data_IF_856908985356
#
_entry.id   IF_856908985356
#
_cell.length_a   1.000
_cell.length_b   1.000
_cell.length_c   1.000
_cell.angle_alpha   90.00
_cell.angle_beta   90.00
_cell.angle_gamma   90.00
#
_symmetry.space_group_name_H-M   'P 1'
#
loop_
_entity.id
_entity.type
_entity.pdbx_description
1 polymer ?
#
# COMPACT_ATOMS: atom_id res chain seq x y z
N UNK A 1 -21.21 3.73 22.01
CA UNK A 1 -20.98 5.14 21.14
C UNK A 1 -20.42 5.13 19.73
N UNK A 2 -19.52 5.92 19.13
CA UNK A 2 -18.80 5.52 17.72
C UNK A 2 -18.21 4.72 17.81
N UNK A 3 -17.83 4.06 17.01
CA UNK A 3 -16.85 3.44 16.45
C UNK A 3 -15.66 3.80 15.93
N UNK A 4 -14.37 3.82 16.39
CA UNK A 4 -13.04 3.69 15.90
C UNK A 4 -12.46 3.34 14.93
N UNK A 5 -12.22 3.75 13.87
CA UNK A 5 -11.18 2.99 12.76
C UNK A 5 -9.87 3.79 12.46
N UNK A 6 -8.73 2.96 13.00
CA UNK A 6 -7.54 3.45 13.07
C UNK A 6 -6.80 3.30 11.79
N UNK A 7 -6.37 4.36 11.09
CA UNK A 7 -6.73 4.25 9.29
C UNK A 7 -4.75 5.48 9.17
N UNK A 8 -3.90 4.71 9.08
CA UNK A 8 -2.15 5.12 9.17
C UNK A 8 -2.10 5.20 8.12
N UNK A 9 -1.37 6.56 7.77
CA UNK A 9 -1.39 7.05 6.63
C UNK A 9 0.14 7.73 6.33
N UNK A 10 0.68 7.19 4.91
CA UNK A 10 2.23 7.28 4.60
C UNK A 10 2.11 8.76 3.11
N UNK A 11 2.81 9.81 4.02
CA UNK A 11 2.93 10.83 3.24
C UNK A 11 4.35 11.05 2.67
N UNK A 12 4.81 11.31 1.38
CA UNK A 12 6.15 11.25 0.43
C UNK A 12 6.64 12.85 0.77
N UNK A 13 7.62 12.78 1.96
CA UNK A 13 8.76 14.09 1.72
C UNK A 13 9.39 14.58 0.99
N UNK A 14 8.99 13.91 -0.62
CA UNK A 14 10.37 14.49 -1.66
C UNK A 14 10.09 15.85 -1.83
N UNK A 15 11.37 16.50 -1.41
CA UNK A 15 10.97 17.80 -2.00
C UNK A 15 11.41 18.19 -3.82
N UNK A 16 11.60 19.51 -4.01
CA UNK A 16 11.58 19.55 -5.38
C UNK A 16 13.06 19.44 -5.22
N UNK A 17 13.96 19.18 -6.47
CA UNK A 17 15.32 19.31 -6.49
C UNK A 17 16.27 18.30 -6.35
N UNK A 18 15.46 17.19 -5.54
CA UNK A 18 15.90 16.10 -4.91
C UNK A 18 17.26 15.21 -6.02
N UNK A 19 17.91 14.93 -6.16
CA UNK A 19 19.53 14.31 -7.00
C UNK A 19 18.75 12.71 -7.16
N UNK A 20 18.30 12.28 -6.41
CA UNK A 20 18.01 10.72 -6.44
C UNK A 20 17.65 10.24 -7.59
N UNK A 21 18.39 8.67 -7.87
CA UNK A 21 17.62 8.22 -8.92
C UNK A 21 15.98 8.16 -9.22
N UNK A 22 15.16 8.44 -10.55
CA UNK A 22 14.13 8.40 -10.16
C UNK A 22 13.81 7.04 -10.81
N UNK A 23 13.20 5.97 -9.99
CA UNK A 23 12.90 4.35 -10.15
C UNK A 23 12.13 4.09 -11.38
N UNK A 24 11.43 4.96 -11.94
CA UNK A 24 10.34 5.35 -13.24
C UNK A 24 11.38 5.84 -14.21
N UNK A 25 12.35 5.55 -14.82
CA UNK A 25 13.47 6.05 -15.89
C UNK A 25 14.60 4.52 -15.96
N UNK A 26 14.90 4.59 -16.74
CA UNK A 26 15.91 3.49 -17.67
C UNK A 26 16.90 3.28 -17.14
N UNK A 27 17.17 2.01 -16.28
CA UNK A 27 17.67 1.55 -15.57
C UNK A 27 18.04 2.51 -14.21
N UNK A 28 16.94 3.35 -13.80
CA UNK A 28 17.09 4.64 -13.27
C UNK A 28 17.95 5.49 -12.92
N UNK A 29 18.28 5.83 -14.28
CA UNK A 29 19.29 6.65 -14.91
C UNK A 29 18.84 8.40 -14.48
N UNK A 30 17.77 8.87 -14.86
CA UNK A 30 17.24 10.36 -14.59
C UNK A 30 17.16 10.20 -13.24
N UNK A 31 18.17 11.49 -12.55
CA UNK A 31 18.17 11.89 -11.62
C UNK A 31 16.85 13.22 -11.06
N UNK A 32 16.50 13.23 -9.73
CA UNK A 32 14.79 13.56 -9.66
C UNK A 32 13.83 12.33 -9.84
N UNK A 33 13.11 12.74 -7.77
CA UNK A 33 11.99 11.92 -8.07
C UNK A 33 11.31 12.94 -8.19
N UNK A 34 9.90 12.57 -8.55
CA UNK A 34 9.13 13.42 -8.84
C UNK A 34 8.62 14.07 -7.16
N UNK A 35 8.23 15.16 -7.45
CA UNK A 35 8.23 16.41 -5.93
C UNK A 35 6.09 15.52 -5.00
N UNK A 36 7.02 15.75 -3.65
CA UNK A 36 5.88 14.66 -3.02
C UNK A 36 4.46 14.09 -3.72
N UNK A 37 5.44 13.13 -4.57
CA UNK A 37 4.59 11.69 -4.41
C UNK A 37 3.60 10.95 -3.84
N UNK A 38 2.03 10.58 -4.41
CA UNK A 38 1.65 9.68 -3.49
C UNK A 38 2.02 8.80 -3.77
N UNK A 39 1.83 7.98 -1.95
CA UNK A 39 2.54 6.70 -1.82
C UNK A 39 2.22 5.35 -2.72
N UNK A 40 1.20 5.50 -3.50
CA UNK A 40 0.93 4.79 -4.25
C UNK A 40 2.18 4.21 -5.72
N UNK A 41 3.46 5.37 -5.39
CA UNK A 41 4.08 5.61 -6.45
C UNK A 41 5.53 4.93 -5.67
N UNK A 42 5.74 4.47 -4.50
CA UNK A 42 6.82 3.75 -3.96
C UNK A 42 6.76 2.89 -4.58
N UNK A 43 7.88 2.05 -5.02
CA UNK A 43 8.56 0.50 -5.73
C UNK A 43 9.79 0.27 -5.87
N UNK A 44 9.81 -0.76 -6.81
CA UNK A 44 11.74 -0.91 -6.84
C UNK A 44 12.28 -0.33 -7.68
N UNK A 45 13.60 -0.62 -7.67
CA UNK A 45 14.32 0.44 -8.59
C UNK A 45 15.53 -0.31 -9.12
N UNK A 46 14.96 -0.36 -10.50
CA UNK A 46 14.12 0.88 -11.80
C UNK A 46 12.78 -0.60 -10.98
N UNK A 47 11.74 0.75 -11.57
CA UNK A 47 10.59 0.42 -11.79
C UNK A 47 10.10 -0.99 -12.46
N UNK A 48 9.07 -1.62 -12.40
CA UNK A 48 8.33 -2.33 -13.70
C UNK A 48 8.01 -2.23 -14.72
N UNK A 49 8.44 -2.23 -15.75
CA UNK A 49 8.31 -1.54 -17.12
C UNK A 49 9.43 -1.31 -17.88
N UNK A 50 10.31 -0.72 -16.89
CA UNK A 50 11.37 -0.04 -17.50
C UNK A 50 12.61 -0.74 -17.22
N UNK A 51 13.82 -0.27 -17.92
CA UNK A 51 15.46 -0.87 -18.33
C UNK A 51 15.92 -1.20 -17.11
N UNK A 52 16.39 -2.45 -16.89
CA UNK A 52 17.06 -2.40 -15.86
C UNK A 52 16.37 -2.98 -14.66
N UNK A 53 14.43 -3.19 -14.39
CA UNK A 53 13.80 -3.46 -13.89
C UNK A 53 14.45 -4.45 -12.98
N UNK A 54 14.12 -4.08 -11.21
CA UNK A 54 14.54 -5.21 -10.44
C UNK A 54 13.16 -6.03 -10.35
N UNK A 55 12.12 -5.64 -11.39
CA UNK A 55 10.43 -6.60 -10.79
C UNK A 55 10.95 -8.19 -11.26
N UNK A 56 10.48 -9.10 -10.90
CA UNK A 56 11.23 -10.18 -11.45
C UNK A 56 11.88 -11.00 -11.05
N UNK A 57 13.02 -10.60 -9.92
CA UNK A 57 14.38 -10.68 -9.87
C UNK A 57 14.50 -10.80 -7.92
N UNK A 58 15.55 -11.67 -7.77
CA UNK A 58 15.57 -11.61 -5.88
C UNK A 58 15.96 -10.03 -5.48
N UNK A 59 16.40 -9.24 -6.38
CA UNK A 59 16.82 -7.45 -5.80
C UNK A 59 15.76 -6.89 -5.49
N UNK A 60 14.07 -7.35 -5.83
CA UNK A 60 12.99 -6.79 -5.63
C UNK A 60 12.67 -7.65 -3.97
N UNK A 61 13.43 -8.44 -3.70
CA UNK A 61 12.69 -8.85 -2.28
C UNK A 61 13.39 -8.27 -1.52
N UNK A 62 14.65 -8.38 -1.29
CA UNK A 62 15.93 -7.29 -0.81
C UNK A 62 15.39 -5.59 -0.75
N UNK A 63 14.89 -5.27 -1.68
CA UNK A 63 14.60 -3.68 -1.64
C UNK A 63 13.05 -3.71 -1.06
N UNK A 64 11.99 -4.62 -0.89
CA UNK A 64 10.83 -4.97 -0.30
C UNK A 64 11.20 -5.10 1.27
N UNK A 65 12.11 -6.21 1.16
CA UNK A 65 12.23 -6.24 2.70
C UNK A 65 13.07 -5.26 3.36
N UNK A 66 13.64 -4.34 3.04
CA UNK A 66 14.37 -3.20 3.68
C UNK A 66 13.02 -1.99 3.56
N UNK A 67 12.29 -2.14 2.71
CA UNK A 67 11.11 -1.14 3.09
C UNK A 67 10.26 -1.20 4.20
N UNK A 68 9.67 -2.66 4.46
CA UNK A 68 9.52 -3.46 5.75
C UNK A 68 10.46 -3.00 6.82
N UNK A 69 11.24 -2.95 6.78
CA UNK A 69 11.95 -2.97 8.06
C UNK A 69 12.17 -4.17 8.88
N UNK A 70 13.12 -4.60 9.93
CA UNK A 70 12.79 -5.71 10.62
C UNK A 70 12.09 -5.62 12.00
N UNK A 71 11.49 -4.86 12.12
CA UNK A 71 10.62 -4.38 13.72
C UNK A 71 9.42 -5.44 13.85
N UNK A 72 9.61 -6.30 15.23
CA UNK A 72 9.17 -6.88 15.81
C UNK A 72 8.13 -6.48 16.81
N UNK A 73 7.03 -7.19 17.11
CA UNK A 73 6.53 -6.66 18.55
C UNK A 73 7.18 -6.91 20.04
N UNK A 74 8.00 -7.66 20.09
CA UNK A 74 8.70 -7.40 21.17
C UNK A 74 9.66 -6.41 21.31
N UNK A 75 9.81 -5.34 20.30
CA UNK A 75 10.65 -4.74 20.81
C UNK A 75 9.93 -3.13 21.13
N UNK A 76 8.63 -3.18 21.31
CA UNK A 76 7.52 -2.28 21.79
C UNK A 76 7.24 -2.62 22.92
N UNK A 77 7.51 -1.42 24.04
CA UNK A 77 6.85 -1.48 24.91
C UNK A 77 6.02 -0.64 25.60
N UNK A 78 4.50 -0.55 26.49
CA UNK A 78 3.90 0.28 26.97
C UNK A 78 3.95 0.28 28.14
N UNK A 79 3.99 2.08 28.87
CA UNK A 79 4.19 2.33 29.76
C UNK A 79 3.23 3.80 30.36
N UNK A 80 2.52 3.42 30.82
CA UNK A 80 1.36 4.14 30.71
C UNK A 80 0.77 4.54 29.15
N UNK A 81 0.50 5.88 29.06
CA UNK A 81 0.12 6.26 27.47
C UNK A 81 1.28 6.43 26.73
N UNK A 82 2.43 5.79 27.16
CA UNK A 82 3.57 5.80 26.01
C UNK A 82 4.38 4.77 25.60
N UNK A 83 4.92 4.65 24.43
CA UNK A 83 5.23 3.49 23.31
C UNK A 83 6.56 4.08 23.30
N UNK A 84 7.72 2.68 23.88
CA UNK A 84 9.17 3.20 23.75
C UNK A 84 9.78 1.97 22.65
N UNK A 85 10.63 2.25 22.23
CA UNK A 85 11.06 1.33 21.20
C UNK A 85 12.48 1.37 21.49
N UNK A 86 12.42 -0.05 21.25
CA UNK A 86 14.23 -0.87 22.17
C UNK A 86 14.92 -1.77 20.57
N UNK A 87 14.22 -1.76 19.74
CA UNK A 87 15.40 -2.00 18.44
C UNK A 87 15.85 -1.18 17.72
N UNK A 88 16.68 -1.54 16.45
CA UNK A 88 17.88 -0.82 16.12
C UNK A 88 17.42 0.81 15.59
N UNK A 89 18.53 1.78 15.74
CA UNK A 89 17.98 3.53 15.90
C UNK A 89 17.42 3.59 14.15
N UNK A 90 17.95 2.83 13.37
CA UNK A 90 18.40 3.26 11.79
C UNK A 90 17.12 2.27 11.23
N UNK A 91 16.50 1.46 12.01
CA UNK A 91 15.26 0.87 11.50
C UNK A 91 14.45 2.17 11.22
N UNK A 92 13.44 2.62 10.34
CA UNK A 92 12.33 3.55 9.63
C UNK A 92 11.67 2.43 8.83
N UNK A 93 11.74 1.55 9.26
CA UNK A 93 10.70 0.53 7.93
C UNK A 93 9.39 0.50 8.05
N UNK A 94 8.70 0.22 7.41
CA UNK A 94 6.87 0.24 7.65
C UNK A 94 6.58 -0.25 9.04
N UNK A 95 7.12 -1.62 8.89
CA UNK A 95 6.78 -2.39 10.37
C UNK A 95 6.83 -1.76 11.77
N UNK A 96 8.39 -0.68 11.48
CA UNK A 96 7.97 -0.24 12.89
C UNK A 96 7.18 0.82 13.00
N UNK A 97 6.67 1.56 12.15
CA UNK A 97 5.68 2.22 12.43
C UNK A 97 4.42 1.77 12.41
N UNK A 98 4.01 0.80 11.97
CA UNK A 98 2.44 0.38 12.02
C UNK A 98 2.78 -0.54 13.35
N UNK A 99 3.59 -1.72 13.46
CA UNK A 99 3.51 -1.94 15.26
C UNK A 99 3.61 -1.36 16.31
N UNK A 100 4.24 0.40 15.98
CA UNK A 100 4.40 1.79 17.15
C UNK A 100 2.80 1.74 17.45
N UNK A 101 2.37 2.18 15.96
CA UNK A 101 0.63 2.30 15.93
C UNK A 101 -0.44 1.31 16.78
N UNK A 102 -0.02 0.02 16.39
CA UNK A 102 -0.93 -1.03 17.24
C UNK A 102 -0.68 -0.93 18.66
N UNK A 103 0.67 -0.55 19.39
CA UNK A 103 0.65 -0.34 20.68
C UNK A 103 0.24 0.74 21.23
N UNK A 104 0.49 1.91 20.09
CA UNK A 104 -0.74 3.11 20.70
C UNK A 104 -2.04 2.62 20.98
N UNK A 105 -2.45 2.26 19.74
CA UNK A 105 -4.20 1.73 19.85
C UNK A 105 -4.35 1.20 21.27
N UNK A 106 -3.19 0.28 21.58
CA UNK A 106 -3.42 -1.20 22.75
C UNK A 106 -3.66 0.23 23.91
N UNK A 107 -2.32 1.00 24.17
CA UNK A 107 -2.27 1.85 25.34
C UNK A 107 -3.64 2.66 25.44
N UNK A 108 -4.17 3.36 24.57
CA UNK A 108 -5.50 3.85 24.35
C UNK A 108 -7.18 2.90 24.62
N UNK A 109 -6.92 1.79 24.80
CA UNK A 109 -7.57 1.31 25.14
C UNK A 109 -8.55 0.52 24.31
N UNK A 110 -7.45 0.00 22.52
CA UNK A 110 -8.06 -0.85 21.43
C UNK A 110 -9.13 0.22 20.89
N UNK A 111 -9.39 -0.07 19.63
CA UNK A 111 -10.10 0.45 18.21
C UNK A 111 -11.23 -0.50 17.68
N UNK A 112 -11.86 -0.23 17.60
CA UNK A 112 -13.09 -1.23 16.42
C UNK A 112 -12.60 -2.02 15.56
N UNK A 113 -11.73 -1.26 14.79
CA UNK A 113 -10.27 -0.72 13.42
C UNK A 113 -9.42 -0.80 13.30
N UNK A 114 -8.34 -1.58 12.96
CA UNK A 114 -7.09 -0.59 12.66
C UNK A 114 -6.83 -1.41 10.93
N UNK A 115 -6.11 -0.66 10.05
CA UNK A 115 -5.89 -0.53 9.08
C UNK A 115 -4.48 -1.14 9.04
N UNK A 116 -3.37 -2.18 8.49
CA UNK A 116 -2.06 -1.76 8.39
C UNK A 116 -1.29 -1.44 7.38
N UNK A 117 -2.08 -0.72 6.19
CA UNK A 117 -1.49 -0.15 5.59
C UNK A 117 -2.18 0.15 4.45
N UNK A 118 -1.96 0.90 3.61
CA UNK A 118 -3.25 1.50 2.74
C UNK A 118 -2.69 1.79 1.07
N UNK A 119 -2.97 1.51 0.06
CA UNK A 119 -2.85 2.62 -0.95
C UNK A 119 -1.42 2.32 -2.07
N UNK A 120 -0.71 1.00 -1.37
CA UNK A 120 0.87 0.52 -1.48
C UNK A 120 0.85 0.21 -2.87
N UNK A 121 0.30 0.50 -3.70
CA UNK A 121 -0.03 0.37 -5.19
C UNK A 121 1.12 -0.64 -5.65
N UNK A 122 2.29 0.18 -6.14
CA UNK A 122 3.53 0.56 -6.48
C UNK A 122 4.58 -0.71 -5.82
N UNK A 123 4.14 -1.05 -4.62
CA UNK A 123 5.20 -1.73 -3.90
C UNK A 123 4.41 -3.21 -3.79
N UNK A 124 3.11 -3.72 -3.50
CA UNK A 124 1.98 -4.63 -3.75
C UNK A 124 2.27 -5.41 -5.11
N UNK A 125 2.38 -4.38 -6.00
CA UNK A 125 2.20 -5.03 -7.74
C UNK A 125 4.32 -5.84 -7.59
N UNK A 126 5.16 -5.22 -6.90
CA UNK A 126 6.38 -5.37 -7.25
C UNK A 126 6.53 -6.93 -6.80
N UNK A 127 7.53 -7.87 -8.24
CA UNK A 127 7.45 -9.07 -8.07
C UNK A 127 9.04 -9.32 -7.92
N UNK A 128 8.88 -10.53 -6.85
CA UNK A 128 10.51 -11.19 -6.77
C UNK A 128 10.74 -12.62 -8.07
N UNK A 129 10.28 -12.93 -8.17
CA UNK A 129 9.83 -14.15 -9.44
C UNK A 129 8.61 -14.11 -10.65
N UNK A 130 8.26 -14.91 -11.39
CA UNK A 130 7.13 -14.85 -12.26
C UNK A 130 5.60 -14.35 -11.63
N UNK A 131 5.39 -14.97 -11.03
CA UNK A 131 3.82 -14.77 -9.83
C UNK A 131 4.19 -14.65 -8.58
N UNK A 132 5.15 -14.46 -7.64
CA UNK A 132 5.68 -14.07 -6.35
C UNK A 132 5.39 -12.73 -5.89
N UNK A 133 4.72 -12.22 -5.01
CA UNK A 133 4.72 -11.34 -4.78
C UNK A 133 5.31 -11.24 -2.91
N UNK A 134 6.79 -10.51 -2.77
CA UNK A 134 7.33 -10.22 -1.37
C UNK A 134 6.18 -9.24 -0.34
N UNK A 135 6.28 -8.24 -1.13
CA UNK A 135 5.19 -6.77 -0.45
C UNK A 135 4.07 -7.55 0.03
N UNK A 136 3.43 -8.44 -0.40
CA UNK A 136 1.63 -8.64 0.11
C UNK A 136 2.37 -10.17 1.31
N UNK A 137 3.49 -11.09 1.29
CA UNK A 137 3.60 -11.60 1.96
C UNK A 137 4.19 -10.81 3.32
N UNK A 138 4.77 -9.97 3.33
CA UNK A 138 5.36 -8.81 4.28
C UNK A 138 4.30 -8.19 4.85
N UNK A 139 3.03 -8.22 4.37
CA UNK A 139 1.72 -8.06 4.74
C UNK A 139 0.94 -8.99 5.36
N UNK A 140 0.60 -9.90 5.25
CA UNK A 140 0.27 -11.15 5.98
C UNK A 140 1.28 -11.15 7.63
N UNK A 141 2.30 -11.23 7.13
CA UNK A 141 3.51 -11.28 7.93
C UNK A 141 3.35 -10.25 9.38
N UNK A 142 2.70 -8.88 8.92
CA UNK A 142 2.50 -8.07 9.26
C UNK A 142 0.67 -7.86 10.12
N UNK A 143 0.37 -8.62 9.81
CA UNK A 143 -1.02 -8.84 10.04
C UNK A 143 -1.02 -9.62 10.92
N UNK A 144 -0.18 -10.73 11.65
CA UNK A 144 -0.09 -11.94 12.06
C UNK A 144 0.33 -10.70 13.69
N UNK A 145 1.61 -10.56 12.98
CA UNK A 145 1.68 -9.38 14.24
C UNK A 145 1.23 -8.24 14.64
N UNK A 146 0.53 -7.70 14.22
CA UNK A 146 -0.68 -7.05 14.46
C UNK A 146 -1.73 -7.24 15.40
N UNK A 147 -2.23 -8.37 14.71
CA UNK A 147 -2.79 -9.34 15.50
C UNK A 147 -2.49 -9.72 17.18
N UNK A 148 -1.24 -9.91 16.88
CA UNK A 148 -0.77 -10.23 18.76
C UNK A 148 -0.39 -9.18 19.70
N UNK A 149 -0.50 -7.60 18.81
CA UNK A 149 -0.76 -6.90 19.90
C UNK A 149 -1.66 -6.30 20.31
N UNK A 150 -2.91 -7.01 19.20
CA UNK A 150 -4.45 -5.98 19.31
C UNK A 150 -5.57 -6.94 19.79
N UNK A 151 -5.11 -8.37 19.84
CA UNK A 151 -5.96 -9.61 19.98
C UNK A 151 -7.03 -9.52 19.22
N UNK A 152 -7.95 -10.56 19.28
CA UNK A 152 -9.28 -11.31 18.50
C UNK A 152 -10.58 -9.26 18.50
N UNK A 153 -10.75 -8.80 19.39
CA UNK A 153 -11.36 -7.56 19.81
C UNK A 153 -11.16 -6.61 18.69
N UNK A 154 -9.90 -6.34 17.92
CA UNK A 154 -10.05 -5.11 16.98
C UNK A 154 -10.15 -5.88 15.70
N UNK A 155 -10.80 -5.24 14.55
CA UNK A 155 -11.02 -5.42 13.43
C UNK A 155 -9.74 -5.49 12.64
N UNK A 156 -9.26 -5.98 11.52
CA UNK A 156 -7.92 -5.92 10.91
C UNK A 156 -8.56 -5.75 9.73
N UNK A 157 -7.42 -4.47 8.65
CA UNK A 157 -7.61 -5.11 7.07
C UNK A 157 -6.84 -4.22 6.40
N UNK A 158 -6.62 -4.58 5.41
CA UNK A 158 -5.54 -3.41 4.62
C UNK A 158 -6.61 -2.70 3.54
N UNK A 159 -6.25 -1.27 3.64
CA UNK A 159 -6.75 -0.77 2.70
C UNK A 159 -6.22 -0.54 1.46
N UNK A 160 -6.11 -1.42 0.23
CA UNK A 160 -6.21 -1.56 -1.15
C UNK A 160 -7.32 -0.11 -1.42
N UNK A 161 -5.93 0.54 -2.25
CA UNK A 161 -6.14 1.48 -3.76
C UNK A 161 -7.17 1.00 -4.78
N UNK A 162 -8.46 1.34 -5.29
CA UNK A 162 -9.42 0.63 -5.79
C UNK A 162 -8.86 0.58 -7.32
N UNK A 163 -7.86 0.43 -7.65
CA UNK A 163 -6.70 -0.23 -8.73
C UNK A 163 -6.56 -1.90 -8.46
N UNK A 164 -6.27 -1.77 -7.20
CA UNK A 164 -5.73 -2.84 -6.68
C UNK A 164 -7.06 -4.38 -6.90
N UNK A 165 -8.41 -3.72 -6.61
CA UNK A 165 -9.37 -4.59 -6.36
C UNK A 165 -9.24 -5.56 -7.66
N UNK A 166 -9.27 -5.64 -9.02
CA UNK A 166 -9.01 -6.56 -9.56
C UNK A 166 -7.97 -7.13 -10.38
N UNK A 167 -7.11 -7.22 -9.38
CA UNK A 167 -6.06 -7.90 -8.87
C UNK A 167 -4.63 -7.16 -10.13
N UNK A 168 -3.26 -7.00 -10.18
CA UNK A 168 -2.20 -6.94 -10.84
C UNK A 168 -2.47 -7.25 -12.27
N UNK A 169 -2.34 -6.49 -12.94
CA UNK A 169 -2.30 -7.18 -14.91
C UNK A 169 -1.28 -6.35 -15.52
N UNK A 170 0.09 -6.62 -15.22
CA UNK A 170 1.06 -5.91 -15.62
C UNK A 170 1.15 -6.05 -17.42
N UNK A 171 1.93 -4.84 -17.59
CA UNK A 171 1.92 -4.18 -18.88
C UNK A 171 3.21 -5.07 -19.59
N UNK A 172 3.41 -6.14 -19.47
CA UNK A 172 4.46 -6.70 -19.58
C UNK A 172 4.46 -7.54 -20.96
N UNK A 173 3.29 -7.47 -21.96
CA UNK A 173 2.72 -8.34 -22.80
C UNK A 173 2.63 -9.62 -22.53
N UNK A 174 2.72 -10.24 -21.40
CA UNK A 174 2.07 -11.69 -20.72
C UNK A 174 0.77 -12.16 -20.76
N UNK A 175 -0.19 -11.32 -21.02
CA UNK A 175 -1.77 -11.02 -20.73
C UNK A 175 -2.01 -11.66 -19.49
N UNK A 176 -1.07 -11.98 -18.46
CA UNK A 176 -1.58 -12.25 -17.30
C UNK A 176 -2.33 -11.49 -16.47
N UNK A 177 -3.33 -12.30 -15.68
CA UNK A 177 -4.31 -11.21 -14.18
C UNK A 177 -3.59 -11.75 -12.72
N UNK A 178 -3.33 -11.43 -12.14
CA UNK A 178 -2.60 -12.22 -10.99
C UNK A 178 -3.15 -11.52 -9.82
N UNK A 179 -4.33 -12.49 -9.06
CA UNK A 179 -5.48 -11.57 -7.98
C UNK A 179 -4.31 -12.39 -6.48
N UNK A 180 -3.18 -10.74 -6.94
CA UNK A 180 -2.32 -10.62 -5.94
C UNK A 180 -2.16 -10.34 -4.12
N UNK A 181 -3.56 -9.80 -4.07
CA UNK A 181 -4.39 -9.44 -2.97
C UNK A 181 -4.90 -10.56 -2.46
N UNK A 182 -5.05 -11.53 -2.91
CA UNK A 182 -6.06 -12.75 -2.29
C UNK A 182 -5.22 -13.32 -1.11
N UNK A 183 -4.05 -13.45 -1.19
CA UNK A 183 -2.93 -14.29 0.28
C UNK A 183 -3.69 -13.25 1.52
N UNK A 184 -3.35 -11.80 0.87
CA UNK A 184 -3.68 -11.35 2.62
C UNK A 184 -5.28 -10.87 2.69
N UNK A 185 -6.19 -10.96 2.02
CA UNK A 185 -7.54 -11.03 2.45
C UNK A 185 -8.07 -11.91 2.75
N UNK A 186 -7.41 -13.45 2.12
CA UNK A 186 -7.76 -14.70 2.70
C UNK A 186 -7.17 -14.72 3.84
N UNK A 187 -6.13 -14.14 4.66
CA UNK A 187 -5.48 -14.52 5.77
C UNK A 187 -6.44 -14.37 7.37
N UNK A 188 -6.43 -15.65 7.64
CA UNK A 188 -7.08 -15.32 9.21
C UNK A 188 -7.29 -14.29 10.29
N UNK A 189 -5.98 -13.67 9.76
CA UNK A 189 -5.92 -11.96 10.71
C UNK A 189 -6.74 -10.80 10.24
N UNK A 190 -7.22 -11.27 8.99
CA UNK A 190 -7.65 -10.26 8.42
C UNK A 190 -9.21 -10.22 7.94
N UNK A 191 -10.09 -9.64 8.77
CA UNK A 191 -11.55 -9.49 8.89
C UNK A 191 -12.21 -9.02 8.19
N UNK A 192 -11.51 -8.05 7.07
CA UNK A 192 -12.71 -7.51 6.30
C UNK A 192 -11.91 -7.54 4.83
N UNK A 193 -12.10 -7.04 3.86
CA UNK A 193 -11.62 -6.33 2.54
C UNK A 193 -11.96 -4.64 2.46
N UNK A 194 -10.73 -4.19 2.60
CA UNK A 194 -10.77 -2.88 2.81
C UNK A 194 -10.50 -2.20 1.25
N UNK A 195 -10.95 -1.60 0.74
CA UNK A 195 -10.64 -0.02 -0.28
C UNK A 195 -11.08 0.94 -0.59
N UNK A 196 -9.78 1.66 -0.59
CA UNK A 196 -10.23 3.14 -0.78
C UNK A 196 -11.01 3.24 -2.04
N UNK A 197 -11.94 3.51 -2.27
CA UNK A 197 -12.85 3.38 -3.16
C UNK A 197 -12.86 4.71 -3.85
N UNK A 198 -12.14 5.36 -5.13
CA UNK A 198 -12.23 6.37 -5.82
C UNK A 198 -13.09 6.37 -7.12
N UNK A 199 -14.84 5.97 -6.74
CA UNK A 199 -15.75 5.72 -7.55
C UNK A 199 -15.86 6.74 -8.84
N UNK A 200 -15.48 7.12 -10.19
CA UNK A 200 -16.34 8.17 -11.48
C UNK A 200 -17.70 8.48 -10.57
N UNK A 201 -18.42 9.51 -10.64
CA UNK A 201 -19.58 9.96 -10.34
C UNK A 201 -20.46 9.41 -11.29
N UNK A 202 -19.85 9.04 -12.72
CA UNK A 202 -20.50 8.47 -13.90
C UNK A 202 -19.61 7.50 -14.67
N UNK A 203 -20.19 6.75 -15.60
CA UNK A 203 -19.41 6.36 -16.47
C UNK A 203 -18.78 7.26 -17.65
N UNK A 204 -19.18 8.51 -17.71
CA UNK A 204 -19.15 9.36 -18.45
C UNK A 204 -17.26 9.36 -19.18
N UNK A 205 -17.13 9.28 -20.29
CA UNK A 205 -16.31 9.24 -20.91
C UNK A 205 -15.88 10.57 -21.53
N UNK A 206 -14.22 11.11 -21.40
CA UNK A 206 -14.03 12.18 -22.06
C UNK A 206 -14.14 12.89 -23.52
N UNK A 207 -14.44 13.45 -23.59
CA UNK A 207 -14.80 13.91 -25.48
C UNK A 207 -16.27 13.46 -25.32
N UNK A 208 -16.28 13.44 -27.07
CA UNK A 208 -18.21 13.35 -27.14
C UNK A 208 -18.39 11.85 -28.30
N UNK A 209 -16.93 11.03 -28.14
CA UNK A 209 -16.95 9.89 -29.17
C UNK A 209 -17.35 9.23 -28.23
N UNK A 210 -18.75 9.23 -27.89
CA UNK A 210 -19.44 8.01 -27.18
C UNK A 210 -21.14 8.42 -26.69
N UNK A 211 -21.70 6.58 -27.11
CA UNK A 211 -23.21 7.04 -26.81
C UNK A 211 -24.19 7.65 -25.98
N UNK A 212 -23.34 8.05 -24.91
CA UNK A 212 -23.89 9.10 -24.08
C UNK A 212 -24.16 10.39 -24.29
N UNK A 213 -22.84 11.39 -25.11
CA UNK A 213 -22.78 12.10 -25.84
C UNK A 213 -23.85 12.51 -26.83
N UNK A 214 -24.75 11.33 -27.18
CA UNK A 214 -25.96 11.79 -28.04
C UNK A 214 -27.12 12.17 -27.19
N UNK A 215 -27.30 12.27 -25.93
CA UNK A 215 -28.35 12.33 -25.14
C UNK A 215 -27.88 13.45 -24.41
N UNK A 216 -26.89 13.66 -23.83
CA UNK A 216 -26.59 15.09 -23.13
C UNK A 216 -24.90 15.74 -23.71
N UNK A 217 -25.05 16.73 -23.04
CA UNK A 217 -23.18 17.80 -23.48
C UNK A 217 -22.35 17.30 -22.95
N UNK A 218 -22.62 16.85 -21.30
CA UNK A 218 -21.09 17.26 -20.07
C UNK A 218 -21.61 15.74 -19.04
N UNK A 219 -20.98 15.24 -18.10
CA UNK A 219 -21.09 14.71 -17.11
C UNK A 219 -22.03 15.21 -16.27
N UNK A 220 -21.81 16.60 -16.50
CA UNK A 220 -22.70 17.58 -15.56
C UNK A 220 -23.95 18.29 -15.53
N UNK A 221 -24.69 17.47 -17.02
CA UNK A 221 -26.10 18.13 -17.52
C UNK A 221 -26.95 17.31 -16.30
N UNK A 222 -27.80 17.48 -15.77
CA UNK A 222 -28.57 17.11 -14.89
C UNK A 222 -29.68 16.43 -15.62
N UNK A 223 -30.05 16.24 -16.94
CA UNK A 223 -30.65 15.06 -17.57
C UNK A 223 -29.69 13.76 -17.92
N UNK A 224 -28.22 13.56 -17.71
CA UNK A 224 -27.86 12.21 -17.48
C UNK A 224 -27.43 11.59 -16.28
N UNK A 225 -27.57 12.57 -14.81
CA UNK A 225 -27.63 12.09 -13.52
C UNK A 225 -29.14 11.63 -13.10
#
# INVERSE_FOLDING_TARGET
GLRVTFYPFLLMDVPPGNTLPNPYSANAATPGQPSLPWRGRITCTPAAGFAGTADKTAAAATQVSSFFGAATPAQFAISGDTVSWTGPSSDWGLRRMILHYAHLCAAAGGVDAFLIGSELRGTTQVRDAAASYPAVAELVDLAADVRSVLGAGTKLSYAADWSEYFGHHPQDGSGDVFFHLDPLWADDAIDFVGIDNYMPLADWRDGLDHLDAESADAITDFAYL
#
